data_IF_521165180214
#
_entry.id   IF_521165180214
#
_cell.length_a   1.000
_cell.length_b   1.000
_cell.length_c   1.000
_cell.angle_alpha   90.00
_cell.angle_beta   90.00
_cell.angle_gamma   90.00
#
_symmetry.space_group_name_H-M   'P 1'
#
loop_
_entity.id
_entity.type
_entity.pdbx_description
1 polymer ?
#
# COMPACT_ATOMS: atom_id res chain seq x y z
N UNK A 1 -4.47 2.92 22.75
CA UNK A 1 -4.34 1.46 22.32
C UNK A 1 -2.97 1.70 22.63
N UNK A 2 -2.65 -0.03 22.95
CA UNK A 2 -1.22 -0.24 22.56
C UNK A 2 -0.54 -0.24 21.43
N UNK A 3 0.57 0.37 21.45
CA UNK A 3 1.29 0.13 19.55
C UNK A 3 1.15 -1.03 19.24
N UNK A 4 0.91 -1.57 18.49
CA UNK A 4 0.98 -2.63 17.56
C UNK A 4 2.48 -2.86 16.14
N UNK A 5 3.54 -3.44 16.92
CA UNK A 5 4.28 -3.83 16.07
C UNK A 5 3.64 -4.45 14.29
N UNK A 6 5.18 -4.24 13.60
CA UNK A 6 4.37 -5.10 12.22
C UNK A 6 4.45 -6.48 12.67
N UNK A 7 5.41 -6.96 13.16
CA UNK A 7 5.29 -8.77 13.49
C UNK A 7 4.31 -8.77 14.38
N UNK A 8 3.88 -8.36 15.21
CA UNK A 8 2.98 -8.68 15.83
C UNK A 8 1.25 -8.27 14.92
N UNK A 9 1.76 -7.44 13.95
CA UNK A 9 0.10 -7.58 13.07
C UNK A 9 0.64 -8.95 12.32
N UNK A 10 1.38 -9.20 11.75
CA UNK A 10 1.64 -10.63 11.09
C UNK A 10 1.32 -11.59 11.43
N UNK A 11 1.68 -11.34 12.95
CA UNK A 11 1.01 -12.66 13.77
C UNK A 11 0.00 -12.74 13.90
N UNK A 12 -0.97 -11.88 14.05
CA UNK A 12 -2.37 -11.94 14.40
C UNK A 12 -3.22 -12.27 12.78
N UNK A 13 -2.31 -11.44 12.12
CA UNK A 13 -3.04 -11.87 10.66
C UNK A 13 -3.51 -13.37 10.04
N UNK A 14 -2.02 -13.91 10.56
CA UNK A 14 -1.97 -15.16 10.11
C UNK A 14 -2.55 -16.03 11.07
N UNK A 15 -3.31 -16.22 12.17
CA UNK A 15 -4.43 -16.49 12.85
C UNK A 15 -5.51 -16.86 12.13
N UNK A 16 -5.94 -16.01 11.17
CA UNK A 16 -7.05 -16.58 10.73
C UNK A 16 -6.73 -16.75 9.15
N UNK A 17 -5.23 -17.13 8.67
CA UNK A 17 -5.10 -17.96 7.31
C UNK A 17 -5.29 -19.37 7.66
N UNK A 18 -6.18 -19.40 6.50
CA UNK A 18 -7.25 -21.02 6.59
C UNK A 18 -5.46 -21.76 6.14
N UNK A 19 -5.37 -23.37 5.78
CA UNK A 19 -4.68 -24.22 5.81
C UNK A 19 -4.32 -24.21 4.00
N UNK A 20 -5.49 -24.24 3.49
CA UNK A 20 -5.88 -24.17 2.07
C UNK A 20 -5.13 -23.10 1.61
N UNK A 21 -4.87 -21.65 2.33
CA UNK A 21 -4.45 -20.49 1.74
C UNK A 21 -2.96 -20.60 2.28
N UNK A 22 -2.70 -21.34 2.31
CA UNK A 22 -0.79 -20.93 3.28
C UNK A 22 0.38 -21.39 2.41
N UNK A 23 -0.01 -20.92 1.53
CA UNK A 23 1.18 -21.40 0.13
C UNK A 23 1.05 -19.96 -0.69
N UNK A 24 2.81 -20.22 -1.38
CA UNK A 24 2.57 -18.76 -2.08
C UNK A 24 1.26 -18.95 -3.37
N UNK A 25 1.35 -19.61 -4.02
CA UNK A 25 0.35 -19.54 -4.97
C UNK A 25 -1.39 -18.81 -4.68
N UNK A 26 -1.58 -19.12 -3.97
CA UNK A 26 -2.63 -18.04 -3.27
C UNK A 26 -2.66 -16.94 -2.52
N UNK A 27 -1.47 -16.66 -1.95
CA UNK A 27 -1.08 -15.31 -1.09
C UNK A 27 -0.73 -14.14 -2.22
N UNK A 28 -0.17 -14.75 -3.24
CA UNK A 28 0.43 -13.90 -4.29
C UNK A 28 -0.68 -13.52 -5.37
N UNK A 29 -1.45 -14.77 -5.70
CA UNK A 29 -2.19 -14.42 -6.88
C UNK A 29 -3.62 -13.35 -6.31
N UNK A 30 -3.93 -13.77 -5.13
CA UNK A 30 -4.88 -13.05 -4.16
C UNK A 30 -4.39 -11.47 -3.74
N UNK A 31 -3.15 -11.60 -3.84
CA UNK A 31 -2.48 -10.36 -4.06
C UNK A 31 -3.02 -9.51 -4.73
N UNK A 32 -2.78 -9.95 -6.08
CA UNK A 32 -3.12 -9.00 -7.54
C UNK A 32 -4.17 -8.78 -7.21
N UNK A 33 -5.71 -9.66 -6.80
CA UNK A 33 -7.07 -9.45 -6.59
C UNK A 33 -7.39 -8.23 -5.41
N UNK A 34 -6.98 -7.82 -4.68
CA UNK A 34 -6.41 -7.37 -3.50
C UNK A 34 -6.66 -5.43 -3.96
N UNK A 35 -5.18 -5.61 -4.84
CA UNK A 35 -4.82 -4.79 -5.14
C UNK A 35 -6.01 -4.18 -6.47
N UNK A 36 -6.43 -5.10 -7.01
CA UNK A 36 -7.43 -4.50 -8.35
C UNK A 36 -8.79 -4.26 -7.81
N UNK A 37 -9.58 -4.56 -6.04
CA UNK A 37 -10.33 -4.26 -5.62
C UNK A 37 -9.94 -2.64 -5.29
N UNK A 38 -8.90 -2.37 -4.43
CA UNK A 38 -8.26 -1.12 -4.26
C UNK A 38 -8.37 -0.21 -5.53
N UNK A 39 -8.03 -0.56 -6.14
CA UNK A 39 -8.12 0.20 -7.90
C UNK A 39 -9.27 0.29 -8.05
N UNK A 40 -9.65 -0.64 -8.32
CA UNK A 40 -11.66 -0.52 -9.03
C UNK A 40 -12.10 0.63 -7.58
N UNK A 41 -12.18 0.83 -6.49
CA UNK A 41 -13.06 1.32 -5.09
C UNK A 41 -12.79 2.98 -6.00
N UNK A 42 -10.93 3.33 -6.08
CA UNK A 42 -10.73 4.33 -6.48
C UNK A 42 -10.81 5.03 -7.69
N UNK A 43 -11.02 4.18 -9.23
CA UNK A 43 -11.65 4.36 -10.23
C UNK A 43 -12.73 4.60 -9.66
N UNK A 44 -13.77 4.09 -9.67
CA UNK A 44 -15.31 4.33 -9.30
C UNK A 44 -15.41 5.57 -8.80
N UNK A 45 -14.51 6.32 -7.78
CA UNK A 45 -14.42 7.04 -7.02
C UNK A 45 -14.27 8.70 -8.26
N UNK A 46 -13.16 8.88 -9.06
CA UNK A 46 -12.86 9.10 -10.30
C UNK A 46 -14.00 9.50 -11.05
N UNK A 47 -14.42 8.27 -11.75
CA UNK A 47 -15.64 8.37 -12.81
C UNK A 47 -16.97 8.74 -12.26
N UNK A 48 -17.06 8.77 -10.90
CA UNK A 48 -18.41 9.13 -10.25
C UNK A 48 -17.86 10.59 -10.58
N UNK A 49 -17.04 11.69 -10.19
CA UNK A 49 -16.66 13.13 -10.21
C UNK A 49 -16.34 13.16 -8.74
N UNK A 50 -15.69 12.32 -7.73
CA UNK A 50 -15.83 12.69 -6.29
C UNK A 50 -14.13 12.31 -6.00
N UNK A 51 -13.95 11.97 -6.64
CA UNK A 51 -11.76 11.92 -6.66
C UNK A 51 -11.80 12.79 -8.15
N UNK A 52 -10.86 14.09 -8.11
CA UNK A 52 -10.21 14.08 -8.40
C UNK A 52 -8.39 14.97 -8.86
N UNK A 53 -8.01 14.37 -9.76
CA UNK A 53 -6.51 14.61 -9.52
C UNK A 53 -6.23 15.77 -10.49
N UNK A 54 -5.61 17.33 -10.06
CA UNK A 54 -4.91 18.01 -10.51
C UNK A 54 -3.63 18.04 -11.06
N UNK A 55 -3.53 19.53 -11.23
CA UNK A 55 -1.51 19.56 -11.37
C UNK A 55 -1.51 21.42 -10.91
N UNK A 56 -2.82 21.76 -10.48
CA UNK A 56 -2.28 23.09 -9.83
C UNK A 56 -1.17 23.41 -8.78
N UNK A 57 -1.21 22.86 -7.82
CA UNK A 57 -0.18 22.90 -7.19
C UNK A 57 0.88 22.70 -7.25
N UNK A 58 2.19 24.11 -6.37
CA UNK A 58 3.11 23.68 -6.89
C UNK A 58 3.90 23.30 -5.75
N UNK A 59 5.31 22.64 -5.94
CA UNK A 59 6.29 22.59 -4.55
C UNK A 59 6.88 23.59 -4.25
N UNK A 60 7.85 23.32 -2.92
CA UNK A 60 8.59 24.09 -2.63
C UNK A 60 9.75 25.19 -3.59
N UNK A 61 9.58 24.51 -5.00
CA UNK A 61 10.74 25.17 -5.69
C UNK A 61 10.09 25.51 -6.80
N UNK A 62 8.51 25.72 -6.90
CA UNK A 62 7.67 25.98 -8.19
C UNK A 62 7.66 25.11 -8.99
N UNK A 63 7.80 23.65 -8.88
CA UNK A 63 7.48 22.60 -10.07
C UNK A 63 5.64 22.52 -9.69
N UNK A 64 5.72 22.03 -10.85
CA UNK A 64 4.32 21.24 -10.61
C UNK A 64 4.16 19.88 -10.13
N UNK A 65 2.88 19.83 -9.34
CA UNK A 65 2.76 18.53 -8.53
C UNK A 65 1.26 17.78 -9.27
N UNK A 66 1.32 16.88 -8.96
CA UNK A 66 -0.24 16.69 -9.08
C UNK A 66 -0.71 15.95 -7.61
N UNK A 67 -1.71 16.29 -7.48
CA UNK A 67 -2.56 16.64 -5.97
C UNK A 67 -4.05 15.97 -6.33
N UNK A 68 -4.34 15.40 -5.32
CA UNK A 68 -5.80 14.51 -5.26
C UNK A 68 -6.88 15.96 -4.56
N UNK A 69 -7.84 15.69 -4.48
CA UNK A 69 -9.10 16.29 -4.01
C UNK A 69 -10.53 15.33 -4.07
N UNK A 70 -10.60 15.37 -2.75
CA UNK A 70 -12.17 14.51 -3.01
C UNK A 70 -13.22 15.66 -2.98
N UNK A 71 -14.41 15.27 -3.70
CA UNK A 71 -15.38 16.00 -3.55
C UNK A 71 -16.78 15.18 -2.98
N UNK A 72 -17.76 15.37 -2.25
CA UNK A 72 -19.11 15.06 -1.75
C UNK A 72 -18.79 13.31 -1.60
N UNK A 73 -17.52 12.84 -1.34
CA UNK A 73 -17.52 11.33 -0.80
C UNK A 73 -17.53 11.19 0.85
N UNK A 74 -18.30 10.36 0.35
CA UNK A 74 -19.41 9.70 1.43
C UNK A 74 -17.75 8.71 2.86
N UNK A 75 -18.25 8.97 3.96
CA UNK A 75 -17.90 8.34 4.86
C UNK A 75 -17.19 6.99 4.83
N UNK A 76 -18.65 6.06 3.85
CA UNK A 76 -18.39 4.79 3.71
C UNK A 76 -17.70 4.64 2.41
N UNK A 77 -17.90 5.57 1.51
CA UNK A 77 -16.88 5.46 0.33
C UNK A 77 -15.12 5.51 0.50
N UNK A 78 -14.59 5.78 1.75
CA UNK A 78 -13.69 6.13 2.19
C UNK A 78 -13.24 5.07 3.24
N UNK A 79 -14.52 4.71 3.82
CA UNK A 79 -14.06 3.26 4.91
C UNK A 79 -13.73 1.98 3.79
N UNK A 80 -14.24 1.66 2.88
CA UNK A 80 -14.09 0.97 2.02
C UNK A 80 -12.91 1.11 1.49
N UNK A 81 -12.53 2.22 0.81
CA UNK A 81 -10.99 2.10 -0.21
C UNK A 81 -9.87 1.82 1.17
N UNK A 82 -10.12 2.03 2.43
CA UNK A 82 -9.32 1.54 3.79
C UNK A 82 -9.33 0.33 4.18
N UNK A 83 -10.83 -0.72 3.73
CA UNK A 83 -11.02 -1.83 3.70
C UNK A 83 -9.92 -2.08 2.96
N UNK A 84 -9.87 -1.55 1.57
CA UNK A 84 -9.30 -2.88 0.83
C UNK A 84 -7.73 -2.38 0.68
N UNK A 85 -7.47 -1.29 1.56
CA UNK A 85 -5.54 -1.22 1.89
C UNK A 85 -5.48 -2.11 3.13
N UNK A 86 -6.28 -2.57 3.64
CA UNK A 86 -6.33 -3.32 5.00
C UNK A 86 -6.20 -4.97 4.58
N UNK A 87 -7.19 -5.34 3.23
CA UNK A 87 -6.95 -6.81 2.71
C UNK A 87 -5.02 -7.03 1.75
N UNK A 88 -5.37 -5.71 1.29
CA UNK A 88 -3.41 -5.80 0.32
C UNK A 88 -2.99 -6.08 1.57
N UNK A 89 -2.71 -5.25 2.51
CA UNK A 89 -1.74 -5.57 3.90
C UNK A 89 -1.86 -6.83 4.60
N UNK A 90 -3.13 -7.71 4.79
CA UNK A 90 -3.36 -9.15 5.04
C UNK A 90 -2.76 -10.10 3.73
N UNK A 91 -2.47 -9.85 2.71
CA UNK A 91 -2.26 -10.14 1.79
C UNK A 91 -0.56 -9.92 2.04
N UNK A 92 0.01 -8.80 2.10
CA UNK A 92 1.40 -9.11 1.69
C UNK A 92 1.71 -9.91 3.03
N UNK A 93 1.18 -9.44 4.20
CA UNK A 93 1.87 -10.52 6.04
C UNK A 93 1.65 -12.16 5.51
N UNK A 94 1.01 -12.38 4.54
CA UNK A 94 0.51 -13.96 4.01
C UNK A 94 1.75 -13.99 3.38
N UNK A 95 1.92 -13.31 2.18
CA UNK A 95 3.33 -13.57 1.19
C UNK A 95 4.72 -13.68 2.42
N UNK A 96 4.68 -12.49 3.47
CA UNK A 96 6.07 -12.61 3.79
C UNK A 96 6.04 -14.35 4.95
N UNK A 97 5.18 -14.25 5.70
CA UNK A 97 4.64 -15.34 6.04
C UNK A 97 5.15 -16.90 5.55
N UNK A 98 4.63 -17.18 4.39
CA UNK A 98 5.08 -18.16 3.56
C UNK A 98 6.50 -18.21 2.88
N UNK A 99 7.20 -16.83 2.68
CA UNK A 99 8.09 -16.85 2.63
C UNK A 99 9.47 -17.38 3.60
N UNK A 100 9.15 -17.05 4.96
CA UNK A 100 10.06 -16.93 5.90
C UNK A 100 10.59 -15.34 6.46
N UNK A 101 9.84 -14.77 6.10
CA UNK A 101 10.00 -13.27 6.09
C UNK A 101 9.56 -12.60 7.15
N UNK A 102 9.93 -11.64 7.91
CA UNK A 102 9.48 -11.05 8.60
C UNK A 102 8.80 -9.45 8.83
N UNK A 103 7.79 -9.12 8.61
CA UNK A 103 7.39 -8.06 7.88
C UNK A 103 8.25 -6.64 8.46
N UNK A 104 8.50 -6.51 9.46
CA UNK A 104 9.17 -5.64 10.06
C UNK A 104 10.36 -5.17 9.50
N UNK A 105 11.26 -6.10 9.45
CA UNK A 105 12.44 -6.72 8.73
C UNK A 105 12.44 -6.03 7.30
N UNK A 106 11.36 -6.14 6.48
CA UNK A 106 11.02 -6.01 5.21
C UNK A 106 10.89 -4.57 5.08
N UNK A 107 10.11 -3.85 6.06
CA UNK A 107 9.66 -2.68 6.24
C UNK A 107 11.03 -1.67 6.30
N UNK A 108 11.40 -2.02 7.36
CA UNK A 108 12.95 -1.30 7.94
C UNK A 108 14.04 -1.66 6.55
N UNK A 109 13.89 -2.70 5.90
CA UNK A 109 15.00 -2.78 4.93
C UNK A 109 14.60 -1.73 3.74
N UNK A 110 13.89 -1.66 3.40
CA UNK A 110 12.95 -0.62 2.39
C UNK A 110 13.02 0.78 2.78
N UNK A 111 12.70 1.03 4.24
CA UNK A 111 13.34 2.61 4.74
C UNK A 111 14.35 2.95 4.90
N UNK A 112 15.40 1.97 5.04
CA UNK A 112 16.91 1.80 5.05
C UNK A 112 17.53 2.42 3.73
N UNK A 113 17.01 1.69 2.64
CA UNK A 113 16.99 1.76 1.20
C UNK A 113 16.64 3.12 0.73
N UNK A 114 15.71 3.24 1.26
CA UNK A 114 15.17 4.96 0.37
C UNK A 114 15.35 6.00 1.10
N UNK A 115 16.01 6.01 2.42
CA UNK A 115 16.46 6.87 2.98
C UNK A 115 18.06 7.36 2.19
N UNK A 116 18.77 6.02 1.96
CA UNK A 116 20.64 5.82 1.43
C UNK A 116 19.84 6.79 0.24
N UNK A 117 19.09 6.30 -0.65
CA UNK A 117 18.69 6.97 -1.92
C UNK A 117 18.57 8.49 -1.66
N UNK A 118 17.56 8.82 -0.83
CA UNK A 118 17.62 10.80 -0.92
C UNK A 118 18.90 11.42 -0.36
N UNK A 119 20.20 10.45 0.38
CA UNK A 119 20.65 11.01 1.30
C UNK A 119 22.47 11.51 -0.02
N UNK A 120 21.85 10.48 -1.55
CA UNK A 120 22.70 9.93 -2.71
C UNK A 120 22.30 11.26 -3.40
N UNK A 121 21.00 11.63 -3.66
CA UNK A 121 20.15 12.48 -4.27
C UNK A 121 20.12 11.75 -5.76
N UNK A 122 19.67 10.88 -5.57
CA UNK A 122 19.17 9.49 -6.93
C UNK A 122 17.66 8.89 -6.36
N UNK A 123 16.83 9.35 -5.13
CA UNK A 123 15.68 9.50 -4.97
C UNK A 123 14.60 9.10 -6.08
N UNK A 124 14.63 10.30 -7.25
CA UNK A 124 13.70 10.20 -8.30
C UNK A 124 14.22 9.62 -9.94
N UNK A 125 14.87 8.20 -9.43
CA UNK A 125 15.19 7.49 -9.84
C UNK A 125 14.59 7.32 -11.57
N UNK A 126 15.10 7.88 -12.46
CA UNK A 126 14.72 6.89 -14.10
C UNK A 126 15.00 5.77 -14.12
N UNK A 127 14.92 4.83 -13.70
CA UNK A 127 14.34 3.16 -13.62
C UNK A 127 16.03 2.98 -14.43
N UNK A 128 17.07 2.29 -13.36
CA UNK A 128 16.98 0.60 -13.39
C UNK A 128 18.85 0.43 -13.32
N UNK A 129 19.17 1.98 -12.34
CA UNK A 129 20.40 1.55 -11.88
C UNK A 129 20.16 1.46 -10.07
N UNK A 130 20.18 0.31 -9.78
CA UNK A 130 20.23 0.04 -8.03
C UNK A 130 21.43 -0.16 -7.44
#
# INVERSE_FOLDING_TARGET
>A
MENLTLNEYQQKAMTTCMPTCNNIAYMSMNLCGEVGELHSKLAKAIRKGKLFIGTSDRDKNGERVMTQTFHNMSEEEVKDIEKECGDVMWQIAGVCSVLGFSLEDVCRQNLEKLQSRQQRGVIDGNGDNR
#
